data_IF_598076327832
#
_entry.id   IF_598076327832
#
_cell.length_a   1.000
_cell.length_b   1.000
_cell.length_c   1.000
_cell.angle_alpha   90.00
_cell.angle_beta   90.00
_cell.angle_gamma   90.00
#
_symmetry.space_group_name_H-M   'P 1'
#
loop_
_entity.id
_entity.type
_entity.pdbx_description
1 polymer ?
#
# COMPACT_ATOMS: atom_id res chain seq x y z
N UNK A 1 -2.24 6.49 -21.38
CA UNK A 1 -0.84 6.98 -20.70
C UNK A 1 -1.63 6.80 -19.09
N UNK A 2 -0.58 5.95 -18.81
CA UNK A 2 -1.21 6.08 -17.27
C UNK A 2 -0.14 7.65 -16.51
N UNK A 3 -0.92 8.41 -15.69
CA UNK A 3 -0.58 9.29 -15.24
C UNK A 3 -0.27 9.03 -13.63
N UNK A 4 1.72 8.67 -13.87
CA UNK A 4 1.70 8.47 -12.30
C UNK A 4 1.77 9.61 -11.60
N UNK A 5 1.44 9.51 -10.34
CA UNK A 5 1.21 10.78 -9.57
C UNK A 5 1.91 11.02 -8.45
N UNK A 6 3.11 11.88 -8.40
CA UNK A 6 4.03 12.22 -7.92
C UNK A 6 4.14 11.60 -6.20
N UNK A 7 5.21 10.85 -6.35
CA UNK A 7 5.07 10.85 -4.29
C UNK A 7 4.30 11.61 -3.53
N UNK A 8 4.86 13.27 -3.06
CA UNK A 8 4.40 13.83 -2.15
C UNK A 8 2.75 14.32 -2.23
N UNK A 9 2.11 13.72 -4.12
CA UNK A 9 0.60 14.15 -4.27
C UNK A 9 0.15 12.74 -3.61
N UNK A 10 0.76 11.95 -2.93
CA UNK A 10 0.05 10.15 -2.51
C UNK A 10 0.04 10.67 -0.91
N UNK A 11 -1.51 9.71 -0.62
CA UNK A 11 -2.17 9.96 0.54
C UNK A 11 -2.03 11.14 1.53
N UNK A 12 -1.91 10.98 2.85
CA UNK A 12 -1.71 11.92 3.35
C UNK A 12 -0.36 12.04 4.06
N UNK A 13 0.20 13.26 4.64
CA UNK A 13 2.17 13.29 5.10
C UNK A 13 2.32 12.16 6.19
N UNK A 14 1.54 11.75 6.74
CA UNK A 14 1.60 10.49 7.52
C UNK A 14 2.15 9.07 7.07
N UNK A 15 1.68 9.12 5.68
CA UNK A 15 1.82 7.76 5.27
C UNK A 15 3.15 7.64 4.81
N UNK A 16 3.27 9.10 3.52
CA UNK A 16 4.17 9.41 3.14
C UNK A 16 5.18 9.78 3.98
N UNK A 17 5.41 10.33 5.05
CA UNK A 17 6.80 9.93 6.18
C UNK A 17 6.82 8.59 6.43
N UNK A 18 5.99 7.39 6.90
CA UNK A 18 6.68 5.86 6.73
C UNK A 18 7.56 5.57 6.11
N UNK A 19 7.15 5.75 4.73
CA UNK A 19 8.14 5.77 3.82
C UNK A 19 9.68 6.29 3.65
N UNK A 20 9.70 7.59 4.33
CA UNK A 20 11.01 8.51 3.77
C UNK A 20 11.60 8.29 5.55
N UNK A 21 10.79 8.06 6.38
CA UNK A 21 11.53 8.25 7.78
C UNK A 21 11.57 7.70 8.96
N UNK A 22 10.79 6.62 8.63
CA UNK A 22 10.43 5.49 9.69
C UNK A 22 9.48 5.89 11.03
N UNK A 23 8.29 6.47 10.35
CA UNK A 23 7.13 7.05 11.36
C UNK A 23 5.86 5.82 11.62
N UNK A 24 5.59 5.46 12.65
CA UNK A 24 4.29 4.35 12.77
C UNK A 24 3.24 5.16 11.74
N UNK A 25 2.47 3.77 10.87
CA UNK A 25 1.48 4.01 9.73
C UNK A 25 1.91 4.51 8.05
N UNK A 26 1.90 3.51 7.25
CA UNK A 26 0.56 2.55 7.07
C UNK A 26 0.72 1.38 7.87
N UNK A 27 -0.18 0.90 7.97
CA UNK A 27 -0.31 -0.72 8.68
C UNK A 27 0.26 -1.58 7.75
N UNK A 28 0.90 -3.05 7.79
CA UNK A 28 0.73 -4.06 6.86
C UNK A 28 -0.05 -4.75 6.97
N UNK A 29 -1.02 -4.67 6.13
CA UNK A 29 -2.55 -5.50 5.79
C UNK A 29 -1.94 -7.31 5.51
N UNK A 30 -0.95 -7.30 4.88
CA UNK A 30 0.15 -8.66 4.43
C UNK A 30 0.77 -8.55 3.18
N UNK A 31 0.74 -9.95 2.29
CA UNK A 31 1.64 -9.95 1.70
C UNK A 31 1.15 -10.73 0.71
N UNK A 32 0.73 -10.19 -0.43
CA UNK A 32 0.63 -11.11 -1.93
C UNK A 32 1.79 -11.85 -2.64
N UNK A 33 1.64 -12.91 -2.62
CA UNK A 33 3.09 -13.32 -3.84
C UNK A 33 2.47 -13.50 -5.11
N UNK A 34 1.09 -13.52 -5.28
CA UNK A 34 0.71 -13.67 -6.95
C UNK A 34 0.51 -12.38 -7.57
N UNK A 35 0.74 -10.92 -6.28
CA UNK A 35 0.42 -9.64 -7.12
C UNK A 35 2.26 -9.44 -6.72
N UNK A 36 3.20 -9.89 -5.77
CA UNK A 36 4.59 -9.73 -5.72
C UNK A 36 4.36 -8.56 -5.04
N UNK A 37 3.56 -8.42 -4.06
CA UNK A 37 3.79 -6.66 -3.62
C UNK A 37 3.34 -7.33 -1.87
N UNK A 38 3.30 -6.54 -1.11
CA UNK A 38 2.97 -5.86 0.15
C UNK A 38 1.90 -5.15 0.12
N UNK A 39 0.65 -5.57 0.91
CA UNK A 39 -0.65 -4.31 0.87
C UNK A 39 -0.76 -3.65 2.38
N UNK A 40 -0.69 -2.89 2.10
CA UNK A 40 -0.56 -1.56 3.42
C UNK A 40 -1.64 -0.48 3.44
N UNK A 41 -2.34 -0.44 4.64
CA UNK A 41 -3.16 0.43 5.17
C UNK A 41 -3.10 1.69 5.66
N UNK A 42 -3.18 3.07 5.39
CA UNK A 42 -3.02 3.98 6.34
C UNK A 42 -4.04 4.04 7.54
N UNK A 43 -3.35 4.64 8.27
CA UNK A 43 -4.97 4.17 9.76
C UNK A 43 -5.83 5.76 9.54
N UNK A 44 -4.55 6.78 9.20
CA UNK A 44 -5.17 8.25 9.31
C UNK A 44 -6.27 8.68 8.01
N UNK A 45 -5.57 8.68 7.04
CA UNK A 45 -6.33 8.74 5.73
C UNK A 45 -7.03 7.22 4.72
N UNK A 46 -6.66 5.97 5.19
CA UNK A 46 -7.25 5.24 5.10
C UNK A 46 -6.93 4.65 3.55
N UNK A 47 -5.78 5.40 2.68
CA UNK A 47 -5.30 4.83 1.72
C UNK A 47 -4.66 3.67 1.77
N UNK A 48 -4.99 3.14 0.80
CA UNK A 48 -4.41 1.56 0.09
C UNK A 48 -2.86 1.79 -0.53
N UNK A 49 -1.82 1.21 0.18
CA UNK A 49 -0.89 1.87 -0.20
C UNK A 49 0.16 0.05 -0.72
N UNK A 50 0.68 -0.04 -2.07
CA UNK A 50 1.28 -1.54 -2.05
C UNK A 50 2.79 -1.22 -2.67
N UNK A 51 3.78 -2.18 -1.78
CA UNK A 51 4.98 -1.97 -2.32
C UNK A 51 5.63 -3.27 -2.38
N UNK A 52 5.76 -3.33 -4.01
CA UNK A 52 6.40 -4.68 -4.93
C UNK A 52 7.98 -4.55 -5.49
N UNK A 53 7.80 -4.10 -6.85
CA UNK A 53 9.23 -4.11 -7.11
C UNK A 53 9.73 -2.73 -7.77
N UNK A 54 8.74 -1.90 -7.70
CA UNK A 54 8.81 -0.42 -7.74
C UNK A 54 8.69 0.64 -6.30
N UNK A 55 8.78 1.58 -5.88
CA UNK A 55 8.18 2.61 -5.23
C UNK A 55 6.82 2.23 -4.35
N UNK A 56 6.83 2.52 -3.44
CA UNK A 56 5.35 2.50 -3.00
C UNK A 56 5.01 3.47 -2.94
N UNK A 57 3.82 2.81 -3.84
CA UNK A 57 2.38 3.85 -4.07
C UNK A 57 1.12 3.60 -3.62
N UNK A 58 0.59 4.66 -3.16
CA UNK A 58 -1.12 4.90 -3.55
C UNK A 58 -2.04 3.94 -4.39
N UNK A 59 -2.80 3.03 -4.35
CA UNK A 59 -3.64 1.86 -5.19
C UNK A 59 -5.06 2.04 -4.49
N UNK A 60 -5.92 2.00 -6.09
CA UNK A 60 -7.35 2.52 -5.12
C UNK A 60 -7.77 1.47 -4.86
N UNK A 61 -9.14 1.37 -3.96
CA UNK A 61 -9.57 0.39 -3.41
C UNK A 61 -10.22 -0.70 -4.16
N UNK A 62 -10.40 -0.51 -6.01
CA UNK A 62 -10.63 -2.06 -6.87
C UNK A 62 -9.24 -3.34 -6.43
N UNK A 63 -7.90 -2.51 -6.79
CA UNK A 63 -6.70 -3.24 -6.83
C UNK A 63 -6.64 -3.75 -5.40
N UNK A 64 -6.90 -2.61 -4.65
CA UNK A 64 -6.55 -3.33 -3.07
C UNK A 64 -7.53 -4.10 -2.80
N UNK A 65 -8.72 -4.18 -3.23
CA UNK A 65 -10.08 -5.63 -2.81
C UNK A 65 -8.72 -6.57 -3.56
N UNK A 66 -8.69 -6.86 -4.92
CA UNK A 66 -8.07 -7.90 -5.70
C UNK A 66 -7.05 -8.38 -4.92
N UNK A 67 -5.93 -7.29 -4.86
CA UNK A 67 -4.90 -7.80 -3.30
C UNK A 67 -5.62 -8.57 -2.69
N UNK A 68 -6.10 -8.04 -1.82
CA UNK A 68 -6.54 -8.68 -0.43
C UNK A 68 -6.87 -10.18 -0.65
N UNK A 69 -7.63 -10.55 -1.92
CA UNK A 69 -8.11 -11.89 -2.10
C UNK A 69 -7.22 -12.67 -2.46
N UNK A 70 -6.13 -12.29 -2.63
CA UNK A 70 -4.89 -13.31 -2.70
C UNK A 70 -3.77 -13.10 -1.34
N UNK A 71 -4.21 -12.35 -1.00
CA UNK A 71 -3.15 -12.37 0.57
C UNK A 71 -4.12 -13.55 1.17
N UNK A 72 -2.90 -14.60 1.55
CA UNK A 72 -3.12 -15.83 1.67
C UNK A 72 -4.08 -15.66 3.69
N UNK A 73 -5.28 -15.96 3.43
CA UNK A 73 -5.89 -17.02 4.84
C UNK A 73 -4.90 -17.21 5.47
N UNK A 74 -3.61 -17.16 6.06
CA UNK A 74 -2.75 -17.99 6.82
C UNK A 74 -3.39 -19.36 7.30
N UNK A 75 -3.18 -20.68 7.25
CA UNK A 75 -3.84 -21.19 8.10
C UNK A 75 -3.52 -20.86 9.37
N UNK A 76 -4.36 -21.07 10.10
CA UNK A 76 -4.54 -21.01 12.07
C UNK A 76 -3.92 -22.57 12.17
#
# INVERSE_FOLDING_TARGET
MSRTIPFHDQGCKYCREFWISTSDEPKLIGVSLDHQCHLYRCGICSSWWEYGLNYPHVIDDELAARIATTIASAPS
#
